data_IF_765539324389
#
_entry.id   IF_765539324389
#
_cell.length_a   1.000
_cell.length_b   1.000
_cell.length_c   1.000
_cell.angle_alpha   90.00
_cell.angle_beta   90.00
_cell.angle_gamma   90.00
#
_symmetry.space_group_name_H-M   'P 1'
#
loop_
_entity.id
_entity.type
_entity.pdbx_description
1 polymer ?
#
# COMPACT_ATOMS: atom_id res chain seq x y z
N UNK A 1 -1.13 -12.94 -5.82
CA UNK A 1 0.17 -12.02 -6.40
C UNK A 1 0.83 -11.11 -4.67
N UNK A 2 2.39 -11.09 -4.18
CA UNK A 2 2.47 -11.40 -3.17
C UNK A 2 3.65 -10.18 -3.24
N UNK A 3 2.79 -8.88 -2.90
CA UNK A 3 3.81 -8.05 -2.70
C UNK A 3 4.85 -7.93 -1.42
N UNK A 4 6.15 -7.65 -1.74
CA UNK A 4 6.85 -7.76 -0.82
C UNK A 4 7.07 -6.57 0.12
N UNK A 5 6.78 -6.83 1.64
CA UNK A 5 6.83 -5.62 2.79
C UNK A 5 7.30 -4.19 2.34
N UNK A 6 8.61 -4.74 1.93
CA UNK A 6 9.69 -3.17 1.66
C UNK A 6 8.79 -2.37 0.13
N UNK A 7 8.17 -3.38 -0.55
CA UNK A 7 6.97 -2.48 -1.47
C UNK A 7 5.52 -1.76 -1.03
N UNK A 8 5.00 -2.85 0.09
CA UNK A 8 3.96 -2.24 0.73
C UNK A 8 4.32 -1.17 1.68
N UNK A 9 4.97 -0.84 2.62
CA UNK A 9 6.07 0.09 3.23
C UNK A 9 6.03 1.43 2.37
N UNK A 10 7.11 1.30 1.15
CA UNK A 10 7.06 2.45 0.16
C UNK A 10 6.16 3.07 -0.48
N UNK A 11 4.92 2.25 -0.53
CA UNK A 11 3.86 2.64 -1.20
C UNK A 11 2.91 3.50 0.26
N UNK A 12 3.06 2.49 1.36
CA UNK A 12 2.50 4.17 2.31
C UNK A 12 3.23 5.17 2.27
N UNK A 13 4.49 5.07 2.39
CA UNK A 13 5.60 6.16 3.25
C UNK A 13 5.46 7.35 2.40
N UNK A 14 4.74 7.01 0.86
CA UNK A 14 4.34 8.60 0.14
C UNK A 14 3.14 8.88 0.28
N UNK A 15 2.07 7.94 1.13
CA UNK A 15 0.95 8.83 1.52
C UNK A 15 1.03 9.83 2.36
N UNK A 16 1.51 10.09 3.05
CA UNK A 16 1.64 10.76 4.56
C UNK A 16 2.30 12.16 3.78
N UNK A 17 3.29 12.07 2.87
CA UNK A 17 4.76 12.59 2.36
C UNK A 17 3.73 13.80 1.22
N UNK A 18 2.74 13.35 0.42
CA UNK A 18 1.93 13.55 -0.50
C UNK A 18 0.48 13.94 -0.45
N UNK A 19 -0.03 13.97 0.87
CA UNK A 19 -1.15 13.79 1.02
C UNK A 19 -2.24 12.94 0.30
N UNK A 20 -1.62 11.73 -0.30
CA UNK A 20 -2.48 10.90 -1.68
C UNK A 20 -3.18 9.84 -0.96
N UNK A 21 -4.67 9.89 -2.14
CA UNK A 21 -5.74 9.32 -1.37
C UNK A 21 -5.13 8.15 -2.15
N UNK A 22 -6.03 7.16 -1.37
CA UNK A 22 -5.70 5.56 -1.69
C UNK A 22 -5.84 5.37 -3.09
N UNK A 23 -6.01 5.90 -4.44
CA UNK A 23 -6.93 5.63 -5.37
C UNK A 23 -5.53 6.18 -6.16
N UNK A 24 -4.91 7.69 -5.95
CA UNK A 24 -3.57 7.97 -6.18
C UNK A 24 -2.63 7.15 -6.14
N UNK A 25 -2.37 6.45 -4.78
CA UNK A 25 -1.33 5.79 -4.48
C UNK A 25 -1.49 4.47 -5.07
N UNK A 26 -2.39 3.72 -5.52
CA UNK A 26 -2.97 2.34 -6.26
C UNK A 26 -3.02 2.77 -7.69
N UNK A 27 -2.96 3.86 -8.40
CA UNK A 27 -2.98 3.92 -9.86
C UNK A 27 -1.11 4.36 -9.30
N UNK A 28 -0.28 5.12 -8.82
CA UNK A 28 0.67 5.20 -8.98
C UNK A 28 1.65 4.07 -8.52
N UNK A 29 1.31 3.52 -7.94
CA UNK A 29 1.97 1.46 -8.09
C UNK A 29 1.54 0.66 -8.88
N UNK A 30 0.76 0.69 -9.64
CA UNK A 30 0.02 -0.45 -10.39
C UNK A 30 -0.74 -1.14 -9.34
N UNK A 31 -1.17 -1.18 -8.15
CA UNK A 31 -1.50 -2.16 -7.41
C UNK A 31 -3.15 -1.52 -7.61
N UNK A 32 -3.68 -2.80 -6.67
CA UNK A 32 -4.98 -2.42 -6.37
C UNK A 32 -5.57 -1.89 -5.37
N UNK A 33 -6.63 -0.66 -5.14
CA UNK A 33 -7.13 0.29 -4.45
C UNK A 33 -7.20 -0.62 -3.78
N UNK A 34 -7.93 -1.77 -3.18
CA UNK A 34 -8.31 -2.48 -2.09
C UNK A 34 -7.03 -3.28 -1.56
N UNK A 35 -5.99 -3.30 -1.78
CA UNK A 35 -4.48 -3.82 -1.76
C UNK A 35 -3.83 -3.05 -0.74
N UNK A 36 -3.67 -1.39 -0.94
CA UNK A 36 -3.49 -0.42 -0.53
C UNK A 36 -4.08 0.06 0.30
N UNK A 37 -5.46 -0.18 0.74
CA UNK A 37 -6.23 -0.08 1.68
C UNK A 37 -6.14 -1.38 2.93
N UNK A 38 -5.63 -2.80 2.43
CA UNK A 38 -5.48 -3.47 3.40
C UNK A 38 -3.99 -3.07 4.04
N UNK A 39 -2.83 -3.22 3.14
CA UNK A 39 -1.49 -2.41 3.57
C UNK A 39 -2.09 -0.83 4.93
N UNK A 40 -2.74 -0.18 4.40
CA UNK A 40 -2.92 0.65 5.25
C UNK A 40 -3.35 0.44 6.84
N UNK A 41 -3.82 -0.39 6.90
CA UNK A 41 -4.67 -0.99 8.45
C UNK A 41 -3.79 -2.02 8.98
N UNK A 42 -2.79 -3.04 7.87
CA UNK A 42 -2.19 -3.71 8.50
C UNK A 42 -1.13 -4.25 7.04
N UNK A 43 0.32 -4.03 7.23
CA UNK A 43 1.41 -4.08 6.16
C UNK A 43 1.45 -5.62 6.34
N UNK A 44 1.78 -6.23 7.39
CA UNK A 44 2.36 -7.52 7.56
C UNK A 44 1.17 -8.47 7.40
N UNK A 45 1.74 -9.89 6.25
CA UNK A 45 1.15 -10.54 6.58
C UNK A 45 0.64 -11.31 7.58
N UNK A 46 -0.58 -11.65 7.69
CA UNK A 46 -1.15 -12.39 8.95
C UNK A 46 -0.49 -13.67 8.34
N UNK A 47 0.95 -14.29 9.12
CA UNK A 47 1.27 -15.39 8.92
C UNK A 47 -0.28 -16.87 9.95
N UNK A 48 -0.55 -17.13 9.12
CA UNK A 48 -1.40 -18.35 9.71
C UNK A 48 -0.72 -19.01 10.53
#
# INVERSE_FOLDING_TARGET
MTYSIDFRRKALLIKPREYLSVETTAERFGVGKMSVFRWSKQIEAQRK
#
